data_IF_634629380537
#
_entry.id   IF_634629380537
#
_cell.length_a   1.000
_cell.length_b   1.000
_cell.length_c   1.000
_cell.angle_alpha   90.00
_cell.angle_beta   90.00
_cell.angle_gamma   90.00
#
_symmetry.space_group_name_H-M   'P 1'
#
loop_
_entity.id
_entity.type
_entity.pdbx_description
1 polymer ?
#
# COMPACT_ATOMS: atom_id res chain seq x y z
N UNK A 1 13.53 -5.84 -33.97
CA UNK A 1 12.51 -4.71 -33.38
C UNK A 1 13.12 -4.17 -31.77
N UNK A 2 13.18 -3.00 -31.68
CA UNK A 2 13.95 -2.67 -30.23
C UNK A 2 12.61 -2.47 -29.99
N UNK A 3 11.97 -2.90 -28.71
CA UNK A 3 11.41 -2.40 -27.91
C UNK A 3 11.34 -0.80 -27.65
N UNK A 4 10.81 0.09 -27.90
CA UNK A 4 10.87 1.16 -27.28
C UNK A 4 10.58 1.40 -25.45
N UNK A 5 11.45 1.67 -25.02
CA UNK A 5 11.32 1.50 -23.61
C UNK A 5 10.94 2.56 -23.21
N UNK A 6 9.35 2.87 -23.03
CA UNK A 6 8.87 3.95 -22.99
C UNK A 6 9.49 4.45 -21.21
N UNK A 7 9.88 5.53 -21.58
CA UNK A 7 10.49 6.42 -20.25
C UNK A 7 9.15 6.49 -19.38
N UNK A 8 9.30 6.49 -18.06
CA UNK A 8 8.08 6.29 -17.56
C UNK A 8 8.40 7.94 -16.90
N UNK A 9 6.66 8.79 -16.90
CA UNK A 9 7.12 10.05 -16.27
C UNK A 9 6.13 9.88 -15.14
N UNK A 10 7.07 10.24 -14.18
CA UNK A 10 6.38 10.03 -12.84
C UNK A 10 5.42 10.90 -12.21
N UNK A 11 4.88 11.86 -13.19
CA UNK A 11 3.84 13.00 -13.43
C UNK A 11 2.83 12.68 -13.33
N UNK A 12 2.67 11.54 -14.75
CA UNK A 12 1.82 10.97 -15.31
C UNK A 12 1.36 9.53 -14.37
N UNK A 13 2.15 8.86 -13.60
CA UNK A 13 1.51 7.66 -13.06
C UNK A 13 0.83 8.69 -12.15
N UNK A 14 -0.69 7.45 -11.91
CA UNK A 14 -1.66 7.26 -11.34
C UNK A 14 -2.47 6.41 -10.51
N UNK A 15 -2.66 6.19 -9.12
CA UNK A 15 -2.91 5.12 -8.12
C UNK A 15 -4.52 5.29 -8.22
N UNK A 16 -4.95 3.92 -7.72
CA UNK A 16 -6.70 3.89 -7.92
C UNK A 16 -7.08 2.69 -7.23
N UNK A 17 -8.28 2.59 -7.23
CA UNK A 17 -8.65 0.96 -6.19
C UNK A 17 -8.46 0.47 -7.49
N UNK A 18 -9.11 -1.04 -7.63
CA UNK A 18 -8.95 -1.83 -8.31
C UNK A 18 -10.43 -1.63 -8.84
N UNK A 19 -10.65 -1.79 -9.85
CA UNK A 19 -12.24 -2.31 -10.88
C UNK A 19 -12.89 -3.78 -10.75
N UNK A 20 -14.05 -3.65 -10.53
CA UNK A 20 -14.81 -5.21 -10.64
C UNK A 20 -13.84 -6.01 -12.31
N UNK A 21 -13.46 -6.91 -11.82
CA UNK A 21 -12.77 -7.57 -12.84
C UNK A 21 -11.44 -8.12 -12.37
N UNK A 22 -10.70 -6.73 -11.52
CA UNK A 22 -9.41 -6.99 -11.83
C UNK A 22 -8.28 -7.70 -10.74
N UNK A 23 -9.42 -8.01 -9.74
CA UNK A 23 -9.44 -8.26 -8.17
C UNK A 23 -8.45 -10.25 -8.23
N UNK A 24 -8.65 -10.84 -9.57
CA UNK A 24 -8.18 -12.09 -10.13
C UNK A 24 -6.97 -12.32 -10.29
N UNK A 25 -6.62 -10.92 -11.15
CA UNK A 25 -5.09 -10.43 -11.64
C UNK A 25 -4.75 -9.89 -10.61
N UNK A 26 -4.76 -9.20 -10.01
CA UNK A 26 -4.37 -8.49 -8.56
C UNK A 26 -3.78 -9.78 -7.77
N UNK A 27 -4.76 -10.59 -6.95
CA UNK A 27 -4.64 -11.57 -6.37
C UNK A 27 -3.25 -12.41 -6.54
N UNK A 28 -3.30 -12.91 -8.06
CA UNK A 28 -2.58 -13.30 -8.80
C UNK A 28 -1.23 -13.12 -9.13
N UNK A 29 -0.84 -11.44 -9.36
CA UNK A 29 0.56 -10.92 -9.72
C UNK A 29 1.29 -10.67 -8.34
N UNK A 30 0.26 -10.51 -7.39
CA UNK A 30 0.96 -10.16 -5.66
C UNK A 30 1.03 -11.63 -5.24
N UNK A 31 0.61 -13.02 -5.61
CA UNK A 31 1.49 -14.43 -4.92
C UNK A 31 2.09 -14.59 -5.68
N UNK A 32 2.55 -14.11 -7.09
CA UNK A 32 3.95 -14.50 -8.44
C UNK A 32 5.15 -13.72 -7.69
N UNK A 33 4.86 -12.41 -7.36
CA UNK A 33 5.88 -11.64 -7.33
C UNK A 33 6.29 -10.97 -5.66
N UNK A 34 5.19 -10.67 -5.33
CA UNK A 34 5.79 -10.57 -4.05
C UNK A 34 6.18 -11.33 -2.99
N UNK A 35 7.80 -11.31 -2.26
CA UNK A 35 8.59 -11.99 -1.55
C UNK A 35 7.54 -12.98 -0.31
N UNK A 36 6.93 -12.46 -0.02
CA UNK A 36 5.43 -13.22 1.24
C UNK A 36 4.39 -13.75 0.23
N UNK A 37 4.49 -13.85 -0.93
CA UNK A 37 3.23 -13.98 -1.53
C UNK A 37 1.57 -13.48 -1.09
N UNK A 38 0.78 -13.97 -1.27
CA UNK A 38 -0.58 -13.56 -1.15
C UNK A 38 -1.48 -14.90 -0.55
N UNK A 39 -1.77 -14.72 0.76
CA UNK A 39 -3.11 -15.57 1.39
C UNK A 39 -3.98 -15.03 0.75
N UNK A 40 -4.41 -13.53 2.09
CA UNK A 40 -5.49 -12.89 1.79
C UNK A 40 -4.86 -11.59 2.16
N UNK A 41 -5.94 -10.82 2.32
CA UNK A 41 -5.93 -9.14 3.14
C UNK A 41 -7.10 -9.74 4.37
N UNK A 42 -6.28 -9.64 5.74
CA UNK A 42 -7.22 -9.67 6.76
C UNK A 42 -8.05 -8.75 7.08
N UNK A 43 -9.64 -8.33 7.52
CA UNK A 43 -10.48 -7.82 7.99
C UNK A 43 -10.57 -6.60 6.55
N UNK A 44 -11.22 -5.37 7.05
CA UNK A 44 -11.25 -4.50 6.14
C UNK A 44 -10.16 -4.75 5.32
N UNK A 45 -10.13 -4.35 3.98
CA UNK A 45 -8.98 -3.95 2.95
C UNK A 45 -9.57 -3.17 1.72
N UNK A 46 -8.64 -3.15 0.99
CA UNK A 46 -8.36 -2.11 0.12
C UNK A 46 -7.22 -2.99 -0.55
N UNK A 47 -7.99 -2.93 -2.27
CA UNK A 47 -6.89 -2.85 -3.47
C UNK A 47 -6.70 -2.00 -4.35
N UNK A 48 -5.27 -1.67 -4.16
CA UNK A 48 -4.82 -0.41 -5.59
C UNK A 48 -4.41 -1.31 -6.54
N UNK A 49 -4.15 -0.05 -7.83
CA UNK A 49 -3.52 -0.40 -8.68
C UNK A 49 -2.49 1.00 -9.13
N UNK A 50 -1.11 0.97 -9.31
CA UNK A 50 -0.34 2.03 -9.79
C UNK A 50 -0.29 1.61 -11.47
N UNK A 51 -0.80 2.91 -12.17
CA UNK A 51 -0.44 2.82 -13.43
C UNK A 51 -0.16 4.37 -14.26
N UNK A 52 0.33 3.70 -15.49
CA UNK A 52 1.01 4.33 -16.89
C UNK A 52 0.43 3.98 -17.58
N UNK A 53 -0.10 5.01 -18.43
CA UNK A 53 -0.52 4.64 -19.78
C UNK A 53 -1.42 3.38 -19.99
N UNK A 54 -2.28 3.13 -18.76
CA UNK A 54 -3.13 2.02 -18.65
C UNK A 54 -2.12 0.42 -18.38
N UNK A 55 -1.13 0.67 -18.61
CA UNK A 55 0.17 -0.36 -17.87
C UNK A 55 0.19 -0.16 -16.88
N UNK A 56 -0.08 -1.18 -15.64
CA UNK A 56 0.09 -1.72 -14.45
C UNK A 56 1.26 -1.44 -13.99
N UNK A 57 2.12 -0.84 -12.99
CA UNK A 57 3.34 -0.52 -12.69
C UNK A 57 3.82 -1.49 -11.10
N UNK A 58 2.47 -0.88 -10.52
CA UNK A 58 2.76 -1.25 -8.95
C UNK A 58 1.01 -2.05 -8.24
N UNK A 59 1.18 -2.63 -7.21
CA UNK A 59 -0.14 -3.31 -6.72
C UNK A 59 0.16 -2.70 -5.47
N UNK A 60 -1.11 -2.00 -4.26
CA UNK A 60 -0.99 -2.09 -2.81
C UNK A 60 -2.22 -2.40 -2.45
N UNK A 61 -2.09 -3.06 -1.27
CA UNK A 61 -2.72 -4.11 -0.34
C UNK A 61 -3.00 -2.89 0.61
N UNK A 62 -4.07 -2.64 1.31
CA UNK A 62 -4.16 -2.01 2.95
C UNK A 62 -5.28 -2.90 3.25
N UNK A 63 -5.17 -3.19 4.65
CA UNK A 63 -5.88 -3.86 5.27
C UNK A 63 -5.90 -3.09 7.06
N UNK A 64 -6.82 -4.07 7.76
CA UNK A 64 -7.21 -3.70 9.01
C UNK A 64 -6.00 -3.34 9.63
N UNK A 65 -5.34 -2.69 10.47
CA UNK A 65 -3.98 -2.19 11.98
C UNK A 65 -3.88 -3.74 12.25
N UNK A 66 -2.83 -3.85 12.59
CA UNK A 66 -2.34 -5.36 13.46
C UNK A 66 -3.06 -4.89 14.91
N UNK A 67 -3.93 -6.28 15.19
CA UNK A 67 -4.11 -6.06 16.78
C UNK A 67 -3.87 -5.55 17.82
N UNK A 68 -1.99 -5.82 18.21
CA UNK A 68 -1.72 -5.77 19.09
C UNK A 68 0.14 -5.35 18.36
N UNK A 69 0.04 -4.21 18.88
CA UNK A 69 1.77 -3.55 18.24
C UNK A 69 1.83 -2.96 19.21
N UNK A 70 2.77 -3.07 20.40
CA UNK A 70 3.32 -2.33 21.32
C UNK A 70 3.89 -1.16 20.68
N UNK A 71 5.14 -1.19 19.87
CA UNK A 71 5.48 0.33 19.59
C UNK A 71 4.54 0.81 19.31
N UNK A 72 3.85 0.48 18.17
CA UNK A 72 2.77 1.77 17.57
C UNK A 72 2.00 2.25 19.09
N UNK A 73 1.66 1.63 20.06
CA UNK A 73 0.61 1.60 21.17
C UNK A 73 1.37 2.58 21.82
N UNK A 74 2.39 2.51 22.03
CA UNK A 74 3.60 3.26 22.98
C UNK A 74 3.84 4.55 22.60
N UNK A 75 4.07 4.76 21.11
CA UNK A 75 4.41 6.00 20.06
C UNK A 75 3.04 6.86 20.05
N UNK A 76 1.73 6.16 19.85
CA UNK A 76 0.49 6.63 19.97
C UNK A 76 -0.10 7.36 21.45
N UNK A 77 0.76 6.44 22.44
CA UNK A 77 0.08 6.84 24.06
C UNK A 77 -1.45 6.67 24.44
N UNK A 78 -1.81 5.94 23.66
CA UNK A 78 -3.34 5.86 24.02
C UNK A 78 -3.84 5.13 25.33
N UNK A 79 -4.43 4.66 26.38
CA UNK A 79 -4.68 3.66 26.83
C UNK A 79 -5.45 2.56 26.31
N UNK A 80 -5.62 1.31 27.16
CA UNK A 80 -6.22 0.07 26.40
C UNK A 80 -7.55 0.12 25.96
N UNK A 81 -8.32 0.80 26.72
CA UNK A 81 -9.66 1.22 26.46
C UNK A 81 -9.72 2.24 25.18
N UNK A 82 -9.30 3.02 24.78
CA UNK A 82 -8.62 3.50 24.05
C UNK A 82 -8.71 3.05 22.72
N UNK A 83 -7.25 2.46 22.80
CA UNK A 83 -6.84 1.62 21.88
C UNK A 83 -8.04 0.45 21.06
N UNK A 84 -8.23 -0.09 21.89
CA UNK A 84 -8.95 -1.11 21.26
C UNK A 84 -10.27 -0.37 20.48
N UNK A 85 -10.92 0.86 20.91
CA UNK A 85 -12.14 1.76 20.03
C UNK A 85 -11.73 2.71 18.46
N UNK A 86 -10.22 2.72 19.19
CA UNK A 86 -9.28 3.38 18.18
C UNK A 86 -8.78 3.13 16.80
N UNK A 87 -8.64 1.77 17.13
CA UNK A 87 -8.17 0.69 16.40
C UNK A 87 -8.35 0.93 14.90
N UNK A 88 -9.64 0.51 14.41
CA UNK A 88 -10.29 0.93 13.12
C UNK A 88 -9.78 1.77 12.45
N UNK A 89 -9.32 3.27 13.18
CA UNK A 89 -8.83 4.53 12.21
C UNK A 89 -7.33 4.24 11.42
N UNK A 90 -6.44 2.83 12.12
CA UNK A 90 -5.20 2.23 11.36
C UNK A 90 -5.83 1.44 10.23
N UNK A 91 -4.77 2.18 9.02
CA UNK A 91 -4.93 1.09 8.29
C UNK A 91 -3.16 0.81 8.49
N UNK A 92 -3.03 -1.15 8.05
CA UNK A 92 -1.73 -1.40 7.38
C UNK A 92 -1.81 -1.47 5.87
N UNK A 93 -0.62 -1.19 5.58
CA UNK A 93 0.24 -1.55 4.11
C UNK A 93 0.88 -2.91 4.28
N UNK A 94 -0.49 -3.75 3.85
CA UNK A 94 0.03 -5.44 4.04
C UNK A 94 0.69 -5.61 3.05
N UNK A 95 0.65 -5.02 1.78
CA UNK A 95 1.27 -5.13 1.00
C UNK A 95 2.10 -4.23 -0.45
N UNK A 96 2.91 -3.91 -0.90
CA UNK A 96 3.32 -3.43 -1.45
C UNK A 96 4.32 -3.82 -2.62
N UNK A 97 4.06 -3.98 -3.84
CA UNK A 97 4.24 -4.47 -4.97
C UNK A 97 5.10 -4.10 -6.26
N UNK A 98 6.06 -3.46 -6.63
CA UNK A 98 6.54 -2.63 -7.96
C UNK A 98 6.26 -4.30 -8.95
N UNK A 99 5.84 -4.62 -9.96
CA UNK A 99 5.42 -5.29 -10.72
C UNK A 99 7.06 -5.56 -11.68
N UNK A 100 7.73 -6.49 -12.38
CA UNK A 100 8.72 -6.56 -12.96
C UNK A 100 8.38 -5.99 -14.21
N UNK A 101 9.72 -5.10 -14.54
CA UNK A 101 10.12 -4.23 -15.31
C UNK A 101 10.97 -2.73 -15.41
N UNK A 102 11.14 -2.03 -16.10
CA UNK A 102 12.36 -0.99 -15.89
C UNK A 102 12.34 -0.14 -15.02
N UNK A 103 13.55 -0.16 -13.94
CA UNK A 103 14.12 0.43 -12.88
C UNK A 103 13.90 1.88 -12.66
N UNK A 104 12.66 2.46 -12.47
CA UNK A 104 12.45 3.78 -12.70
C UNK A 104 13.10 4.44 -10.81
N UNK A 105 13.92 5.39 -10.94
CA UNK A 105 13.73 6.48 -9.44
C UNK A 105 13.23 6.74 -8.95
N UNK A 106 12.53 6.68 -7.48
CA UNK A 106 11.62 7.50 -7.03
C UNK A 106 10.19 7.01 -7.08
N UNK A 107 9.87 6.10 -8.37
CA UNK A 107 8.72 5.40 -8.29
C UNK A 107 7.88 4.97 -7.27
N UNK A 108 8.46 4.03 -6.63
CA UNK A 108 7.84 3.54 -5.07
C UNK A 108 7.19 4.31 -4.28
N UNK A 109 8.05 5.47 -3.75
CA UNK A 109 7.75 6.64 -3.01
C UNK A 109 7.08 7.23 -3.63
N UNK A 110 6.62 8.02 -5.02
CA UNK A 110 5.79 8.71 -5.66
C UNK A 110 4.63 7.51 -5.68
N UNK A 111 4.44 6.68 -5.92
CA UNK A 111 3.31 6.22 -6.01
C UNK A 111 2.53 5.95 -4.69
N UNK A 112 3.64 5.69 -3.63
CA UNK A 112 3.03 5.26 -2.02
C UNK A 112 2.35 7.17 -1.87
N UNK A 113 3.17 7.87 -1.68
CA UNK A 113 2.28 8.92 -1.70
C UNK A 113 1.25 9.60 -2.48
N UNK A 114 0.62 9.25 -3.83
CA UNK A 114 -0.06 9.07 -4.53
C UNK A 114 -1.52 8.15 -3.74
N UNK A 115 -0.99 7.29 -3.46
CA UNK A 115 -1.93 6.53 -2.48
C UNK A 115 -2.18 6.85 -1.00
N UNK A 116 -1.32 7.17 -0.29
CA UNK A 116 -1.44 7.90 0.99
C UNK A 116 -2.55 9.01 1.02
N UNK A 117 -2.23 10.08 -0.04
CA UNK A 117 -3.09 11.02 -0.22
C UNK A 117 -4.85 10.75 -0.47
N UNK A 118 -4.69 9.42 -0.73
CA UNK A 118 -6.64 9.10 -1.12
C UNK A 118 -6.94 7.96 -0.32
N UNK A 119 -5.92 7.72 0.53
CA UNK A 119 -6.45 6.25 1.20
C UNK A 119 -7.77 6.72 2.48
N UNK A 120 -7.61 7.82 3.06
CA UNK A 120 -8.36 7.86 4.15
C UNK A 120 -9.82 7.87 3.45
N UNK A 121 -10.07 9.04 2.45
CA UNK A 121 -11.31 9.21 1.41
C UNK A 121 -11.57 8.40 0.86
N UNK A 122 -10.82 7.01 0.49
CA UNK A 122 -11.40 5.83 -0.23
C UNK A 122 -12.06 5.02 0.96
N UNK A 123 -11.12 5.12 1.93
CA UNK A 123 -11.66 3.66 3.23
C UNK A 123 -12.91 4.48 3.96
N UNK A 124 -12.96 5.80 4.07
CA UNK A 124 -14.68 6.30 3.99
C UNK A 124 -15.89 5.64 3.18
N UNK A 125 -15.32 5.89 2.19
CA UNK A 125 -16.11 5.65 1.31
C UNK A 125 -16.39 4.17 1.52
N UNK A 126 -15.81 3.19 1.72
CA UNK A 126 -16.36 1.34 1.48
C UNK A 126 -16.39 1.30 2.36
N UNK A 127 -15.55 1.86 3.73
CA UNK A 127 -15.88 0.84 5.32
C UNK A 127 -16.73 2.52 6.49
N UNK A 128 -16.85 3.25 5.76
CA UNK A 128 -17.89 4.32 6.38
C UNK A 128 -17.23 4.93 7.66
N UNK A 129 -15.93 5.15 7.49
CA UNK A 129 -14.98 6.33 8.52
C UNK A 129 -14.08 6.39 7.40
N UNK A 130 -13.22 7.32 8.33
CA UNK A 130 -11.91 8.01 7.81
C UNK A 130 -10.83 7.17 8.56
N UNK A 131 -9.63 7.68 8.10
CA UNK A 131 -8.27 6.91 8.93
C UNK A 131 -7.45 8.12 9.31
N UNK A 132 -6.60 8.24 10.50
CA UNK A 132 -6.02 8.72 10.57
C UNK A 132 -4.89 8.68 11.29
N UNK A 133 -4.29 7.07 10.47
CA UNK A 133 -3.43 6.58 10.83
C UNK A 133 -2.65 5.39 9.72
N UNK A 134 -1.98 5.61 9.35
CA UNK A 134 -0.72 4.31 8.31
C UNK A 134 -0.12 3.83 8.86
N UNK A 135 0.55 2.03 9.21
CA UNK A 135 1.30 1.67 9.59
C UNK A 135 1.72 0.77 8.46
N UNK A 136 3.03 -0.10 8.52
CA UNK A 136 3.67 -0.79 7.72
C UNK A 136 4.60 -1.58 8.64
N UNK A 137 5.13 -2.94 7.67
CA UNK A 137 5.83 -3.77 9.08
C UNK A 137 7.15 -3.71 7.36
N UNK A 138 8.52 -4.20 7.73
CA UNK A 138 9.30 -4.10 6.59
C UNK A 138 10.34 -5.19 7.40
N UNK A 139 10.75 -5.97 6.78
CA UNK A 139 12.37 -7.17 7.07
C UNK A 139 13.00 -6.22 6.76
N UNK A 140 13.98 -5.96 8.04
CA UNK A 140 15.26 -5.35 8.05
C UNK A 140 16.43 -6.24 7.26
N UNK A 141 15.76 -7.37 7.21
CA UNK A 141 17.09 -8.47 6.32
C UNK A 141 17.10 -8.41 4.73
N UNK A 142 16.02 -8.45 4.53
CA UNK A 142 15.17 -7.89 2.84
C UNK A 142 15.41 -6.20 2.31
N UNK A 143 14.81 -5.36 3.00
CA UNK A 143 14.44 -4.28 2.73
C UNK A 143 14.99 -2.96 3.48
N UNK A 144 15.60 -1.78 3.45
CA UNK A 144 16.17 -1.13 3.80
C UNK A 144 14.87 0.02 4.38
N UNK A 145 14.09 -0.10 3.61
CA UNK A 145 12.72 0.75 3.64
C UNK A 145 12.27 2.13 3.36
N UNK A 146 13.34 2.53 2.26
CA UNK A 146 13.96 3.72 2.10
C UNK A 146 12.85 4.24 1.43
N UNK A 147 11.79 3.30 0.57
CA UNK A 147 10.62 3.77 -0.13
C UNK A 147 9.29 4.74 1.00
N UNK A 148 9.53 3.93 2.13
CA UNK A 148 8.69 4.29 3.42
C UNK A 148 9.13 5.60 3.57
N UNK A 149 10.51 6.05 4.21
CA UNK A 149 10.96 7.23 4.78
C UNK A 149 11.16 7.99 3.89
N UNK A 150 11.27 7.81 2.38
CA UNK A 150 11.43 8.61 1.78
C UNK A 150 8.95 9.60 1.08
N UNK A 151 8.32 8.47 1.97
CA UNK A 151 7.11 9.01 1.84
C UNK A 151 7.02 9.83 3.48
N UNK A 152 7.50 9.99 4.33
CA UNK A 152 7.46 10.31 5.23
C UNK A 152 7.21 9.72 6.62
N UNK A 153 7.26 8.29 6.45
CA UNK A 153 7.66 7.21 7.37
C UNK A 153 8.38 7.57 8.50
N UNK A 154 7.48 7.17 9.34
CA UNK A 154 8.83 7.63 10.96
C UNK A 154 9.50 6.25 11.20
#
# INVERSE_FOLDING_TARGET
>A
MKDAETAIELSRVQVRLIVPGERATWDELMREHHYLGLKALVGRSLRYVAQYEGRWLALLGWASAALKCAPRDAWIGWSGALQWQRLRLIANNSRFLLLPGPRVKNLASRILGLNLARLSEDWERVHGHGLVLAETFIDPSRFAGTCYRAANWL
#
